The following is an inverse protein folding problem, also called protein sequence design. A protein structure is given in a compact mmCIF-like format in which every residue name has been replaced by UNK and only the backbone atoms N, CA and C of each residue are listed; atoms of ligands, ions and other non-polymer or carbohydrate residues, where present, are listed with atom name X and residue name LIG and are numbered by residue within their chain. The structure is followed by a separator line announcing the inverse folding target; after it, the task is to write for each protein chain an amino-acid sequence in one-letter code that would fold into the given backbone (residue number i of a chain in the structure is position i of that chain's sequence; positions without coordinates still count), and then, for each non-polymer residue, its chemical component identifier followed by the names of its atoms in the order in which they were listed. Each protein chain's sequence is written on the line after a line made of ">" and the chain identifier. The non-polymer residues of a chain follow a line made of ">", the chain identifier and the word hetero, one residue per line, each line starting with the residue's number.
data_IF_231612356140
#
_entry.id   IF_231612356140
#
_cell.length_a   1.000
_cell.length_b   1.000
_cell.length_c   1.000
_cell.angle_alpha   90.00
_cell.angle_beta   90.00
_cell.angle_gamma   90.00
#
_symmetry.space_group_name_H-M   'P 1'
#
loop_
_entity.id
_entity.type
_entity.pdbx_description
1 polymer ?
#
# COMPACT_ATOMS: atom_id res chain seq x y z
N UNK A 1 13.96 -11.71 -8.45
CA UNK A 1 12.73 -11.03 -9.09
C UNK A 1 11.82 -11.74 -10.09
N UNK A 2 11.98 -12.82 -10.10
CA UNK A 2 11.22 -12.97 -11.66
C UNK A 2 10.17 -13.98 -11.51
N UNK A 3 9.40 -14.72 -10.45
CA UNK A 3 8.30 -14.95 -10.21
C UNK A 3 6.95 -13.95 -9.40
N UNK A 4 7.88 -13.07 -8.79
CA UNK A 4 6.65 -11.90 -8.83
C UNK A 4 6.23 -11.17 -10.11
N UNK A 5 7.28 -10.65 -11.25
CA UNK A 5 6.77 -10.07 -12.63
C UNK A 5 6.38 -11.16 -13.56
N UNK A 6 5.96 -12.37 -13.23
CA UNK A 6 5.90 -13.34 -14.20
C UNK A 6 4.41 -13.86 -13.82
N UNK A 7 4.08 -13.69 -12.42
CA UNK A 7 2.56 -14.48 -12.12
C UNK A 7 1.81 -13.79 -12.54
N UNK A 8 0.30 -13.75 -12.57
CA UNK A 8 -0.62 -13.22 -12.53
C UNK A 8 -1.37 -12.57 -11.18
N UNK A 9 -1.59 -11.08 -11.06
CA UNK A 9 -1.63 -10.54 -9.89
C UNK A 9 -3.65 -10.42 -9.58
N UNK A 10 -3.67 -11.14 -8.54
CA UNK A 10 -5.14 -11.12 -8.19
C UNK A 10 -5.89 -9.56 -8.45
N UNK A 11 -5.02 -8.57 -8.01
CA UNK A 11 -5.63 -7.33 -8.45
C UNK A 11 -6.37 -7.22 -9.49
N UNK A 12 -5.20 -7.51 -10.18
CA UNK A 12 -5.01 -7.05 -12.07
C UNK A 12 -5.56 -7.69 -12.72
N UNK A 13 -5.17 -9.29 -12.66
CA UNK A 13 -5.83 -10.57 -12.83
C UNK A 13 -4.65 -10.53 -14.48
N UNK A 14 -3.47 -9.85 -14.45
CA UNK A 14 -2.69 -9.79 -15.36
C UNK A 14 -1.47 -9.86 -14.96
N UNK A 15 -0.35 -10.20 -15.52
CA UNK A 15 1.13 -9.84 -15.11
C UNK A 15 1.69 -8.72 -15.18
N UNK A 16 2.22 -7.89 -14.33
CA UNK A 16 2.94 -7.06 -13.88
C UNK A 16 4.14 -6.74 -15.30
N UNK A 17 4.77 -7.65 -15.65
CA UNK A 17 5.80 -7.71 -16.89
C UNK A 17 4.98 -7.40 -18.14
N UNK A 18 3.87 -7.91 -18.23
CA UNK A 18 3.45 -7.84 -19.08
C UNK A 18 2.28 -6.16 -19.31
N UNK A 19 2.03 -5.90 -18.63
CA UNK A 19 1.57 -4.33 -18.11
C UNK A 19 2.83 -3.67 -18.51
N UNK A 20 4.42 -3.69 -18.23
CA UNK A 20 4.98 -2.92 -18.49
C UNK A 20 5.50 -3.22 -19.90
N UNK A 21 5.82 -4.40 -20.27
CA UNK A 21 6.47 -4.62 -21.86
C UNK A 21 5.48 -5.13 -22.82
N UNK A 22 4.19 -5.48 -22.36
CA UNK A 22 3.04 -5.50 -23.65
C UNK A 22 3.27 -7.12 -24.03
N UNK A 23 4.02 -8.07 -23.48
CA UNK A 23 4.44 -9.05 -23.88
C UNK A 23 4.57 -9.89 -22.57
N UNK A 24 3.90 -11.26 -22.60
CA UNK A 24 4.39 -12.16 -21.36
C UNK A 24 5.84 -12.15 -21.53
N UNK A 25 6.77 -12.62 -20.24
CA UNK A 25 7.82 -13.24 -20.16
C UNK A 25 8.36 -14.84 -20.45
N UNK A 26 9.85 -14.56 -20.99
CA UNK A 26 9.95 -15.76 -21.63
C UNK A 26 10.73 -16.78 -20.58
N UNK A 27 10.61 -18.30 -20.56
CA UNK A 27 10.53 -18.77 -19.46
C UNK A 27 10.61 -19.80 -19.68
N UNK A 28 11.78 -20.77 -19.04
CA UNK A 28 12.51 -21.86 -19.03
C UNK A 28 11.61 -23.00 -19.41
N UNK A 29 10.32 -22.78 -19.00
CA UNK A 29 9.21 -23.81 -19.16
C UNK A 29 7.83 -23.12 -20.16
N UNK A 30 8.08 -22.34 -20.59
CA UNK A 30 6.66 -21.84 -21.56
C UNK A 30 6.67 -22.13 -22.68
N UNK A 31 6.15 -23.57 -23.23
CA UNK A 31 6.24 -24.27 -24.40
C UNK A 31 5.51 -23.07 -25.51
N UNK A 32 5.77 -21.88 -26.12
CA UNK A 32 5.40 -21.02 -27.00
C UNK A 32 4.93 -22.24 -28.35
N UNK A 33 4.30 -22.64 -28.83
CA UNK A 33 3.76 -23.65 -29.78
C UNK A 33 3.78 -22.00 -30.63
N UNK A 34 4.24 -22.03 -31.93
CA UNK A 34 4.81 -21.16 -32.95
C UNK A 34 3.46 -20.59 -34.08
N UNK A 35 2.56 -20.34 -32.94
CA UNK A 35 1.18 -19.99 -34.16
C UNK A 35 1.05 -18.34 -34.04
N UNK A 36 1.57 -17.69 -33.23
CA UNK A 36 1.46 -16.10 -33.09
C UNK A 36 2.68 -15.60 -33.81
N UNK A 37 3.55 -15.96 -34.45
CA UNK A 37 5.07 -15.00 -35.22
C UNK A 37 4.30 -14.36 -35.91
N UNK A 38 4.42 -12.79 -35.78
CA UNK A 38 3.77 -11.71 -36.59
C UNK A 38 4.85 -11.92 -38.02
N UNK A 39 4.20 -12.19 -39.21
CA UNK A 39 4.84 -12.07 -40.05
C UNK A 39 6.06 -10.79 -40.63
N UNK A 40 4.94 -9.79 -39.88
CA UNK A 40 5.35 -8.73 -40.65
C UNK A 40 5.64 -7.49 -38.98
N UNK A 41 6.06 -7.01 -38.87
CA UNK A 41 6.48 -5.68 -37.81
C UNK A 41 5.00 -4.96 -37.88
N UNK A 42 4.60 -4.02 -39.05
CA UNK A 42 3.50 -3.94 -39.01
C UNK A 42 2.19 -4.94 -38.25
N UNK A 43 1.78 -5.88 -38.83
CA UNK A 43 1.01 -6.79 -38.30
C UNK A 43 0.70 -6.44 -36.92
N UNK A 44 2.05 -7.15 -36.04
CA UNK A 44 2.38 -7.13 -34.63
C UNK A 44 1.45 -6.02 -33.69
N UNK A 45 2.15 -4.74 -34.39
CA UNK A 45 1.56 -3.45 -34.26
C UNK A 45 0.09 -3.35 -33.85
N UNK A 46 -0.55 -3.13 -34.87
CA UNK A 46 -2.28 -3.70 -35.45
C UNK A 46 -2.43 -4.22 -34.53
N UNK A 47 -2.09 -5.65 -34.37
CA UNK A 47 -2.80 -6.81 -32.64
C UNK A 47 -2.30 -5.93 -31.82
N UNK A 48 -1.16 -5.35 -31.04
CA UNK A 48 -0.72 -5.32 -29.91
C UNK A 48 -1.47 -3.83 -29.51
N UNK A 49 -1.62 -3.09 -29.87
CA UNK A 49 -2.64 -1.78 -29.37
C UNK A 49 -3.48 -1.87 -29.32
N UNK A 50 -4.57 -2.29 -30.06
CA UNK A 50 -5.81 -2.89 -29.47
C UNK A 50 -6.17 -3.72 -28.21
N UNK A 51 -5.14 -4.65 -27.67
CA UNK A 51 -5.19 -5.97 -27.14
C UNK A 51 -4.54 -5.29 -25.71
N UNK A 52 -3.53 -4.14 -25.61
CA UNK A 52 -3.11 -3.22 -24.76
C UNK A 52 -4.06 -2.01 -24.37
N UNK A 53 -4.80 -1.51 -25.10
CA UNK A 53 -5.75 -1.02 -24.78
C UNK A 53 -6.87 -1.84 -23.97
N UNK A 54 -7.17 -2.66 -24.03
CA UNK A 54 -8.65 -3.40 -23.99
C UNK A 54 -7.98 -4.05 -22.58
N UNK A 55 -6.67 -4.81 -22.44
CA UNK A 55 -5.80 -4.89 -20.96
C UNK A 55 -6.01 -3.95 -20.15
N UNK A 56 -5.44 -2.60 -20.43
CA UNK A 56 -5.26 -1.41 -19.27
C UNK A 56 -6.85 -0.87 -19.16
N UNK A 57 -7.83 -1.05 -19.89
CA UNK A 57 -8.99 -0.61 -19.19
C UNK A 57 -9.82 -1.46 -18.43
N UNK A 58 -9.58 -3.13 -18.39
CA UNK A 58 -10.21 -3.80 -18.13
C UNK A 58 -9.01 -3.93 -16.47
N UNK A 59 -7.67 -3.72 -16.01
CA UNK A 59 -7.25 -3.50 -15.51
C UNK A 59 -7.62 -1.91 -14.53
N UNK A 60 -8.22 -0.95 -15.09
CA UNK A 60 -8.08 0.33 -14.39
C UNK A 60 -9.79 -0.01 -14.05
N UNK A 61 -10.64 -0.79 -14.64
CA UNK A 61 -12.17 -1.14 -13.33
C UNK A 61 -11.60 -2.27 -12.37
N UNK A 62 -11.27 -3.07 -12.46
CA UNK A 62 -10.51 -3.77 -11.85
C UNK A 62 -9.91 -3.50 -10.27
N UNK A 63 -8.87 -2.79 -10.50
CA UNK A 63 -8.24 -1.58 -9.55
C UNK A 63 -9.41 -0.97 -9.16
N UNK A 64 -10.32 -0.08 -9.38
CA UNK A 64 -11.55 0.93 -8.71
C UNK A 64 -12.06 -0.39 -7.70
N UNK A 65 -12.53 -1.82 -8.46
CA UNK A 65 -13.55 -2.39 -7.44
C UNK A 65 -12.54 -2.96 -6.37
N UNK A 66 -11.04 -3.51 -6.67
CA UNK A 66 -10.57 -3.88 -5.74
C UNK A 66 -10.28 -2.82 -4.35
N UNK A 67 -10.23 -1.23 -4.79
CA UNK A 67 -9.86 -0.17 -3.93
C UNK A 67 -11.11 0.13 -3.05
N UNK A 68 -12.35 -0.14 -3.98
CA UNK A 68 -13.78 -0.23 -3.25
C UNK A 68 -14.23 -1.61 -2.35
N UNK A 69 -13.49 -2.32 -2.57
CA UNK A 69 -13.96 -3.50 -1.70
C UNK A 69 -12.59 -3.08 -0.54
N UNK A 70 -11.36 -2.68 -0.86
CA UNK A 70 -10.67 -2.35 0.25
C UNK A 70 -11.52 -1.34 1.51
N UNK A 71 -11.90 -0.62 0.98
CA UNK A 71 -12.03 0.52 1.68
C UNK A 71 -13.33 0.39 2.15
N UNK A 72 -14.18 -0.97 2.08
CA UNK A 72 -15.29 -1.11 3.14
C UNK A 72 -14.72 -2.13 3.73
N UNK A 73 -14.03 -3.18 3.64
CA UNK A 73 -13.22 -3.89 4.93
C UNK A 73 -12.28 -3.26 5.37
N UNK A 74 -11.52 -2.05 5.17
CA UNK A 74 -10.91 -1.51 6.62
C UNK A 74 -12.03 -0.71 7.16
N UNK A 75 -13.03 0.19 6.63
CA UNK A 75 -13.78 0.64 7.20
C UNK A 75 -14.80 -0.08 8.11
N UNK A 76 -14.92 -1.61 7.92
CA UNK A 76 -16.04 -2.61 8.78
C UNK A 76 -15.01 -2.60 9.99
N UNK A 77 -13.66 -3.22 9.66
CA UNK A 77 -12.58 -3.49 11.11
C UNK A 77 -12.17 -2.15 11.55
N UNK A 78 -12.26 -1.05 11.31
CA UNK A 78 -12.02 0.44 11.80
C UNK A 78 -12.80 1.46 12.79
N UNK A 79 -14.00 0.79 12.25
CA UNK A 79 -15.43 1.32 13.24
C UNK A 79 -15.63 1.00 14.60
N UNK A 80 -14.67 0.48 15.56
CA UNK A 80 -14.71 0.35 16.60
C UNK A 80 -13.41 1.05 17.22
N UNK A 81 -13.12 2.01 16.68
CA UNK A 81 -11.77 2.71 17.23
C UNK A 81 -11.29 3.51 16.82
N UNK A 82 -12.25 4.80 16.19
CA UNK A 82 -11.64 5.56 15.70
C UNK A 82 -11.90 6.87 16.68
N UNK A 83 -10.75 7.74 17.34
CA UNK A 83 -10.87 8.69 18.45
C UNK A 83 -10.86 9.90 17.54
N UNK A 84 -11.12 10.85 17.66
CA UNK A 84 -10.84 12.46 16.89
C UNK A 84 -10.38 13.04 18.03
N UNK A 85 -9.00 13.00 17.86
CA UNK A 85 -8.23 14.32 18.40
C UNK A 85 -8.50 15.44 18.06
N UNK A 86 -8.92 16.61 19.18
CA UNK A 86 -9.28 17.66 18.94
C UNK A 86 -7.96 18.60 19.12
N UNK A 87 -7.73 19.60 18.15
CA UNK A 87 -6.63 20.79 18.74
C UNK A 87 -6.21 21.23 20.45
N UNK A 88 -5.36 20.82 20.76
CA UNK A 88 -4.49 21.24 22.42
C UNK A 88 -5.29 19.95 23.06
N UNK A 89 -5.67 18.89 22.43
CA UNK A 89 -6.15 17.62 23.77
C UNK A 89 -4.73 17.05 23.56
N UNK A 90 -4.01 16.50 25.00
CA UNK A 90 -3.35 16.09 25.72
C UNK A 90 -3.15 14.44 25.53
N UNK A 91 -2.06 13.39 24.64
CA UNK A 91 -2.16 11.78 24.14
C UNK A 91 -0.88 11.86 24.13
N UNK A 92 -0.85 10.54 24.69
CA UNK A 92 0.54 9.66 24.55
C UNK A 92 0.95 8.68 23.30
N UNK A 93 2.21 8.69 22.77
CA UNK A 93 2.88 8.40 21.50
C UNK A 93 3.28 6.89 21.94
N UNK A 94 2.78 5.94 20.85
CA UNK A 94 3.27 4.78 21.52
C UNK A 94 4.71 3.77 20.63
N UNK A 95 5.52 4.49 21.60
CA UNK A 95 6.76 4.35 21.06
C UNK A 95 7.64 2.78 21.49
N UNK A 96 7.85 2.12 20.30
CA UNK A 96 8.10 0.75 20.50
C UNK A 96 9.51 0.31 20.87
N UNK A 97 10.36 1.76 20.85
CA UNK A 97 11.82 1.13 20.94
C UNK A 97 12.25 3.00 22.09
N UNK A 98 11.45 3.28 23.33
CA UNK A 98 12.06 3.78 24.29
C UNK A 98 12.64 3.42 24.59
N UNK A 99 14.14 4.52 24.35
CA UNK A 99 15.19 3.89 25.41
C UNK A 99 15.31 4.01 26.69
N UNK A 100 15.37 2.72 27.07
CA UNK A 100 14.87 2.28 29.23
C UNK A 100 16.35 1.78 29.21
N UNK A 101 16.88 1.46 30.52
CA UNK A 101 17.82 0.45 31.30
C UNK A 101 17.47 -0.79 31.31
N UNK A 102 15.73 -0.78 31.18
CA UNK A 102 15.26 -2.18 31.63
C UNK A 102 14.62 -2.73 30.59
N UNK A 103 14.87 -4.36 31.10
CA UNK A 103 14.30 -5.25 29.74
C UNK A 103 12.99 -5.35 29.17
N UNK A 104 13.01 -5.39 27.78
CA UNK A 104 11.61 -4.72 26.97
C UNK A 104 10.36 -5.69 27.24
N UNK A 105 10.21 -6.31 28.27
CA UNK A 105 8.87 -6.45 28.93
C UNK A 105 8.41 -5.41 29.64
N UNK A 106 9.19 -4.95 30.70
CA UNK A 106 9.20 -3.75 31.76
C UNK A 106 9.78 -2.00 31.15
N UNK A 107 9.75 -1.89 29.66
CA UNK A 107 9.88 -0.77 29.30
C UNK A 107 8.43 -0.36 29.57
N UNK A 108 8.17 1.15 29.26
CA UNK A 108 7.31 1.96 29.13
C UNK A 108 7.06 1.85 27.42
N UNK A 109 5.35 1.63 27.52
CA UNK A 109 5.09 1.65 25.95
C UNK A 109 4.99 2.61 24.78
N UNK A 110 4.52 3.69 26.13
CA UNK A 110 3.97 4.83 25.54
C UNK A 110 5.23 6.15 26.12
N UNK A 111 5.22 7.12 25.32
CA UNK A 111 5.92 8.11 26.11
C UNK A 111 5.44 9.61 25.74
N UNK A 112 5.51 10.76 26.99
CA UNK A 112 4.41 11.88 26.32
C UNK A 112 4.55 11.86 27.98
N UNK A 113 3.47 13.28 28.63
CA UNK A 113 2.32 13.66 27.26
C UNK A 113 3.03 14.40 26.36
N UNK A 114 1.83 14.26 25.00
CA UNK A 114 1.97 15.35 24.18
C UNK A 114 1.10 16.40 23.63
N UNK A 115 0.71 17.35 23.25
CA UNK A 115 -0.01 18.33 22.98
C UNK A 115 -0.02 18.39 21.36
N UNK A 116 -1.78 18.30 20.87
CA UNK A 116 -1.74 18.38 19.58
C UNK A 116 -2.08 19.74 19.26
N UNK A 117 -0.98 19.83 18.18
CA UNK A 117 -0.82 21.33 17.84
C UNK A 117 -1.70 21.41 16.46
N UNK A 118 -1.95 20.41 15.51
CA UNK A 118 -2.42 20.18 14.07
C UNK A 118 -2.82 19.37 13.80
N UNK A 119 -3.92 19.26 12.82
CA UNK A 119 -4.22 17.70 12.18
C UNK A 119 -4.10 18.04 10.48
N UNK A 120 -3.64 16.91 10.08
CA UNK A 120 -3.05 17.48 8.64
C UNK A 120 -4.21 16.50 7.91
N UNK A 121 -4.68 15.08 8.01
CA UNK A 121 -5.61 14.60 7.44
C UNK A 121 -6.50 13.77 9.12
N UNK A 122 -7.31 13.07 8.71
CA UNK A 122 -8.07 12.37 9.25
C UNK A 122 -7.20 11.35 10.58
N UNK A 123 -6.41 10.88 10.08
CA UNK A 123 -5.49 9.91 11.05
C UNK A 123 -3.73 10.63 11.28
N UNK A 124 -3.56 11.73 10.42
CA UNK A 124 -2.47 12.38 10.51
C UNK A 124 -2.49 13.71 11.37
N UNK A 125 -1.46 13.69 12.55
CA UNK A 125 -1.48 15.06 13.91
C UNK A 125 -0.45 15.22 13.61
N UNK A 126 -0.04 16.63 14.13
CA UNK A 126 1.37 17.20 14.76
C UNK A 126 1.27 17.09 15.91
N UNK A 127 1.97 17.10 16.88
CA UNK A 127 1.91 16.90 18.24
C UNK A 127 3.36 17.53 18.77
N UNK A 128 3.27 17.97 19.92
CA UNK A 128 4.26 18.86 20.82
C UNK A 128 4.82 18.06 21.93
N UNK A 129 6.03 17.93 22.22
CA UNK A 129 6.07 17.43 23.52
C UNK A 129 5.64 18.72 24.42
N UNK A 130 5.13 18.13 25.78
CA UNK A 130 5.18 19.08 26.75
C UNK A 130 5.76 18.97 27.75
N UNK A 131 6.64 20.03 28.34
CA UNK A 131 7.32 20.06 29.05
C UNK A 131 7.21 20.08 30.19
N UNK A 132 6.60 19.19 30.76
CA UNK A 132 5.78 19.44 32.41
C UNK A 132 7.77 19.11 33.11
N UNK A 133 8.22 20.34 34.01
CA UNK A 133 9.36 19.84 34.57
C UNK A 133 8.86 19.75 36.13
N UNK A 134 8.87 18.19 36.45
CA UNK A 134 8.69 17.94 37.41
C UNK A 134 9.27 18.42 38.42
N UNK A 135 9.01 19.20 39.00
CA UNK A 135 9.73 19.53 40.78
C UNK A 135 9.38 18.18 41.08
N UNK A 136 10.94 18.18 41.65
CA UNK A 136 11.08 16.72 42.56
C UNK A 136 10.61 17.37 44.11
N UNK A 137 9.79 17.21 44.61
CA UNK A 137 9.39 17.28 46.15
C UNK A 137 10.51 16.11 46.65
#
# INVERSE_FOLDING_TARGET
>A
MLALNSAIHEATYTSPFFLEHGRDIRLSYTYEKNSDTPQNKYEYVEKLLPSLEHTFNKVLNNLKDQEASHVELSTRATKQHHYDYKIGSLCFIKTPNIKSNLSPKLRPKFEGPYRVIERFSNVNYRVQHVEQLRKKI
#
